data_IF_059257190135
#
_entry.id   IF_059257190135
#
_cell.length_a   1.000
_cell.length_b   1.000
_cell.length_c   1.000
_cell.angle_alpha   90.00
_cell.angle_beta   90.00
_cell.angle_gamma   90.00
#
_symmetry.space_group_name_H-M   'P 1'
#
loop_
_entity.id
_entity.type
_entity.pdbx_description
1 polymer ?
#
# COMPACT_ATOMS: atom_id res chain seq x y z
N UNK A 1 16.58 12.89 3.38
CA UNK A 1 15.45 11.92 3.23
C UNK A 1 14.32 12.28 2.40
N UNK A 2 13.92 11.24 1.92
CA UNK A 2 12.81 11.86 0.97
C UNK A 2 11.68 10.96 1.90
N UNK A 3 10.78 11.60 2.17
CA UNK A 3 9.22 10.95 2.61
C UNK A 3 7.86 11.10 1.40
N UNK A 4 7.39 10.28 1.16
CA UNK A 4 5.90 10.18 0.74
C UNK A 4 5.04 10.17 1.39
N UNK A 5 3.70 10.61 1.11
CA UNK A 5 2.37 10.44 1.55
C UNK A 5 1.25 10.72 0.92
N UNK A 6 0.16 9.97 1.42
CA UNK A 6 -0.74 10.53 1.04
C UNK A 6 -1.62 12.07 1.23
N UNK A 7 -2.18 12.41 0.70
CA UNK A 7 -2.96 13.83 0.72
C UNK A 7 -4.05 13.52 0.26
N UNK A 8 -5.42 14.33 1.26
CA UNK A 8 -6.37 13.61 1.27
C UNK A 8 -6.80 15.34 0.86
N UNK A 9 -7.69 15.34 -0.31
CA UNK A 9 -7.85 16.56 -0.99
C UNK A 9 -9.74 16.00 -0.96
N UNK A 10 -10.43 17.49 -0.85
CA UNK A 10 -11.89 17.56 -1.53
C UNK A 10 -12.18 18.20 -2.60
N UNK A 11 -12.90 16.70 -3.52
CA UNK A 11 -14.06 17.10 -4.80
C UNK A 11 -15.58 17.17 -4.09
N UNK A 12 -15.93 18.54 -5.09
CA UNK A 12 -17.74 18.87 -4.50
C UNK A 12 -17.95 18.05 -5.92
N UNK A 13 -18.78 17.30 -5.99
CA UNK A 13 -19.39 16.93 -7.12
C UNK A 13 -20.76 17.67 -7.49
N UNK A 14 -20.82 17.57 -8.73
CA UNK A 14 -22.60 18.32 -9.52
C UNK A 14 -23.66 18.02 -8.47
N UNK A 15 -23.78 17.20 -8.05
CA UNK A 15 -24.76 17.28 -7.22
C UNK A 15 -24.70 17.51 -5.74
N UNK A 16 -23.44 18.74 -5.23
CA UNK A 16 -23.57 19.10 -4.57
C UNK A 16 -22.92 18.03 -3.16
N UNK A 17 -22.73 17.12 -3.19
CA UNK A 17 -21.88 16.01 -2.65
C UNK A 17 -20.33 16.27 -2.42
N UNK A 18 -19.33 15.82 -1.43
CA UNK A 18 -18.31 16.23 -1.19
C UNK A 18 -17.75 14.72 -1.12
N UNK A 19 -16.79 14.59 -2.33
CA UNK A 19 -15.61 12.98 -1.96
C UNK A 19 -14.58 12.82 -1.41
N UNK A 20 -13.59 12.76 -1.31
CA UNK A 20 -12.29 12.63 -0.99
C UNK A 20 -11.69 12.38 -1.94
N UNK A 21 -10.69 13.25 -2.44
CA UNK A 21 -9.62 12.31 -3.81
C UNK A 21 -7.80 12.11 -2.72
N UNK A 22 -7.53 10.99 -3.01
CA UNK A 22 -6.12 10.88 -2.72
C UNK A 22 -5.08 10.92 -4.12
N UNK A 23 -4.03 11.73 -3.28
CA UNK A 23 -2.96 11.68 -4.34
C UNK A 23 -1.84 11.70 -3.53
N UNK A 24 -0.59 11.48 -4.42
CA UNK A 24 0.99 10.73 -2.95
C UNK A 24 1.24 12.84 -3.46
N UNK A 25 2.10 12.84 -2.08
CA UNK A 25 2.88 13.83 -1.73
C UNK A 25 4.27 13.74 -1.77
N UNK A 26 5.49 14.85 -1.49
CA UNK A 26 6.78 14.42 -1.05
C UNK A 26 7.43 15.18 0.07
N UNK A 27 7.92 14.72 1.04
CA UNK A 27 8.27 15.99 1.33
C UNK A 27 10.18 15.31 1.78
N UNK A 28 10.68 16.61 2.11
CA UNK A 28 12.54 16.27 2.26
C UNK A 28 12.96 16.36 3.38
N UNK A 29 13.76 15.80 4.05
CA UNK A 29 14.51 16.34 5.05
C UNK A 29 15.23 15.99 5.69
N UNK A 30 15.64 16.01 6.70
CA UNK A 30 17.02 15.56 7.61
C UNK A 30 17.23 14.50 8.24
N UNK A 31 15.50 14.10 8.51
CA UNK A 31 15.33 13.02 9.15
C UNK A 31 14.93 12.97 10.71
N UNK A 32 14.58 14.73 11.07
CA UNK A 32 14.05 15.69 12.04
C UNK A 32 12.92 16.46 11.71
N UNK A 33 13.42 17.16 10.93
CA UNK A 33 12.70 18.48 10.02
C UNK A 33 12.93 18.04 8.58
N UNK A 34 11.30 18.25 7.97
CA UNK A 34 10.83 18.16 7.01
C UNK A 34 10.05 19.42 6.27
N UNK A 35 10.26 19.56 4.70
CA UNK A 35 9.72 20.28 4.03
C UNK A 35 9.14 19.86 3.20
N UNK A 36 7.69 20.48 3.10
CA UNK A 36 7.42 19.92 1.64
C UNK A 36 7.08 20.36 0.31
N UNK A 37 7.60 19.36 -0.58
CA UNK A 37 7.62 19.91 -1.82
C UNK A 37 6.77 20.95 -2.03
N UNK A 38 7.62 21.82 -2.94
CA UNK A 38 6.51 23.05 -3.93
C UNK A 38 5.45 22.31 -4.93
N UNK A 39 6.10 21.84 -5.33
CA UNK A 39 5.49 20.84 -6.81
C UNK A 39 4.64 20.31 -6.45
N UNK A 40 4.27 19.37 -4.80
CA UNK A 40 3.24 18.68 -4.47
C UNK A 40 1.72 19.17 -5.01
N UNK A 41 0.98 17.73 -5.27
CA UNK A 41 1.18 16.71 -5.43
C UNK A 41 2.10 15.82 -6.46
N UNK A 42 2.92 14.92 -6.48
CA UNK A 42 3.78 14.18 -7.34
C UNK A 42 3.29 13.28 -7.97
N UNK A 43 1.99 12.67 -7.71
CA UNK A 43 1.42 11.43 -7.89
C UNK A 43 -0.31 11.97 -8.14
N UNK A 44 -1.07 11.95 -8.89
CA UNK A 44 -2.59 12.87 -8.76
C UNK A 44 -3.21 11.18 -9.71
N UNK A 45 -4.83 11.61 -9.83
CA UNK A 45 -5.71 10.81 -11.07
C UNK A 45 -5.33 10.61 -12.17
N UNK A 46 -4.60 11.73 -12.56
CA UNK A 46 -4.05 11.33 -13.85
C UNK A 46 -2.88 10.31 -14.06
N UNK A 47 -2.37 10.03 -13.37
CA UNK A 47 -0.96 9.18 -13.13
C UNK A 47 -1.71 7.76 -12.81
N UNK A 48 -2.76 7.96 -12.87
CA UNK A 48 -3.56 6.01 -12.20
C UNK A 48 -3.79 5.62 -13.96
N UNK A 49 -3.47 4.21 -13.53
CA UNK A 49 -3.73 3.41 -14.88
C UNK A 49 -5.98 3.51 -15.24
N UNK A 50 -6.05 3.22 -16.42
CA UNK A 50 -7.61 2.97 -17.01
C UNK A 50 -8.36 2.23 -15.83
N UNK A 51 -9.31 2.98 -15.23
CA UNK A 51 -10.50 2.14 -14.48
C UNK A 51 -9.94 2.30 -13.09
N UNK A 52 -8.86 2.72 -12.94
CA UNK A 52 -8.51 3.05 -11.11
C UNK A 52 -9.45 3.96 -10.54
N UNK A 53 -9.29 3.70 -9.09
CA UNK A 53 -10.27 4.66 -8.27
C UNK A 53 -9.54 5.88 -7.72
N UNK A 54 -10.02 7.31 -7.97
CA UNK A 54 -9.08 8.06 -7.63
C UNK A 54 -9.42 8.80 -5.71
N UNK A 55 -10.29 8.08 -5.37
CA UNK A 55 -10.70 7.47 -3.86
C UNK A 55 -9.36 7.01 -3.39
N UNK A 56 -9.13 5.54 -3.65
CA UNK A 56 -8.43 4.62 -2.92
C UNK A 56 -7.47 4.68 -4.41
N UNK A 57 -6.42 5.27 -3.61
CA UNK A 57 -5.04 5.42 -4.05
C UNK A 57 -4.16 6.24 -2.64
N UNK A 58 -3.62 5.12 -2.22
CA UNK A 58 -3.00 5.61 -0.63
C UNK A 58 -1.40 4.51 -0.65
N UNK A 59 -1.10 4.89 0.77
CA UNK A 59 -0.52 4.11 1.52
C UNK A 59 1.27 3.87 0.55
N UNK A 60 2.00 4.92 0.11
CA UNK A 60 3.17 4.80 -0.68
C UNK A 60 4.13 4.75 0.04
N UNK A 61 4.66 3.17 -0.24
CA UNK A 61 5.93 2.99 0.03
C UNK A 61 7.17 3.03 -0.80
N UNK A 62 8.05 4.01 -0.81
CA UNK A 62 9.00 3.94 -1.64
C UNK A 62 10.97 2.80 -0.85
N UNK A 63 11.38 2.98 -2.00
CA UNK A 63 12.87 2.43 -2.05
C UNK A 63 13.44 2.84 -2.98
N UNK A 64 15.02 2.51 -2.69
CA UNK A 64 15.77 3.25 -3.88
C UNK A 64 16.53 1.71 -4.62
N UNK A 65 16.13 1.49 -5.80
CA UNK A 65 16.74 0.77 -6.55
C UNK A 65 17.73 0.28 -6.49
N UNK A 66 18.54 -1.25 -7.23
CA UNK A 66 20.42 -1.40 -7.14
C UNK A 66 20.36 -0.66 -8.58
N UNK A 67 19.51 -0.22 -9.54
CA UNK A 67 19.67 0.60 -10.57
C UNK A 67 19.74 2.23 -10.13
N UNK A 68 19.66 2.79 -9.48
CA UNK A 68 19.61 3.63 -8.41
C UNK A 68 18.27 4.72 -9.08
N UNK A 69 17.73 4.25 -9.52
CA UNK A 69 16.09 4.63 -9.65
C UNK A 69 15.49 4.13 -8.19
N UNK A 70 14.28 5.21 -8.01
CA UNK A 70 13.54 4.67 -6.96
C UNK A 70 12.04 4.59 -7.56
N UNK A 71 11.42 3.36 -6.98
CA UNK A 71 10.45 2.64 -6.93
C UNK A 71 9.22 3.04 -5.78
N UNK A 72 8.06 3.07 -6.04
CA UNK A 72 6.92 2.94 -5.32
C UNK A 72 5.62 1.97 -5.68
N UNK A 73 5.32 1.37 -4.63
CA UNK A 73 4.09 0.61 -4.55
C UNK A 73 3.30 1.31 -3.37
N UNK A 74 1.96 1.31 -4.52
CA UNK A 74 0.95 2.28 -3.93
C UNK A 74 -0.36 1.00 -4.37
N UNK A 75 -1.32 0.74 -2.79
CA UNK A 75 -2.49 0.73 -2.72
C UNK A 75 -3.35 1.49 -3.39
N UNK A 76 -4.40 0.63 -4.18
CA UNK A 76 -5.64 0.71 -5.20
C UNK A 76 -6.41 0.43 -5.40
N UNK A 77 -7.76 0.31 -6.01
CA UNK A 77 -8.70 -0.07 -5.91
C UNK A 77 -9.46 -0.21 -7.87
N UNK A 78 -9.34 -1.06 -8.56
CA UNK A 78 -10.07 -0.60 -10.01
C UNK A 78 -11.32 -0.87 -9.74
N UNK A 79 -12.56 -0.29 -10.53
CA UNK A 79 -13.77 -0.47 -10.99
C UNK A 79 -14.45 -1.46 -10.86
N UNK A 80 -13.70 -2.57 -10.86
CA UNK A 80 -14.26 -3.81 -10.16
C UNK A 80 -14.54 -4.24 -8.39
N UNK A 81 -13.97 -2.99 -7.90
CA UNK A 81 -13.92 -2.95 -6.73
C UNK A 81 -12.71 -3.96 -5.88
N UNK A 82 -12.05 -4.72 -6.43
CA UNK A 82 -10.84 -5.52 -6.05
C UNK A 82 -9.67 -4.74 -5.62
N UNK A 83 -8.84 -4.96 -4.61
CA UNK A 83 -7.60 -4.39 -4.60
C UNK A 83 -6.67 -4.48 -5.44
N UNK A 84 -5.65 -3.81 -5.61
CA UNK A 84 -4.30 -4.04 -6.88
C UNK A 84 -3.28 -2.94 -6.11
N UNK A 85 -2.42 -3.58 -6.40
CA UNK A 85 -0.98 -3.04 -6.03
C UNK A 85 -0.56 -1.99 -7.21
N UNK A 86 -0.21 -1.15 -7.60
CA UNK A 86 0.58 0.00 -8.26
C UNK A 86 2.00 0.22 -8.38
N UNK A 87 2.86 0.06 -8.86
CA UNK A 87 3.78 -0.22 -9.53
C UNK A 87 4.59 1.65 -9.70
N UNK A 88 5.25 2.26 -9.28
CA UNK A 88 5.95 3.51 -9.98
C UNK A 88 7.24 3.58 -9.42
N UNK A 89 8.19 4.21 -10.51
CA UNK A 89 9.11 4.71 -10.55
C UNK A 89 9.75 5.89 -10.94
N UNK A 90 10.85 6.68 -10.31
CA UNK A 90 11.41 7.87 -10.36
C UNK A 90 12.91 7.88 -10.76
N UNK A 91 13.65 8.74 -11.47
CA UNK A 91 14.85 8.79 -11.46
C UNK A 91 15.32 9.42 -10.37
N UNK A 92 14.63 10.68 -9.83
CA UNK A 92 14.90 12.12 -9.01
C UNK A 92 13.99 11.84 -7.48
N UNK A 93 12.54 11.45 -7.46
CA UNK A 93 11.71 10.95 -6.56
C UNK A 93 10.86 12.23 -6.20
N UNK A 94 10.84 12.64 -7.86
CA UNK A 94 9.53 13.74 -7.46
C UNK A 94 8.71 14.20 -8.66
N UNK A 95 9.73 13.09 -9.69
CA UNK A 95 8.77 12.98 -11.11
C UNK A 95 8.52 11.11 -11.33
N UNK A 96 7.48 10.83 -11.25
CA UNK A 96 7.01 9.50 -11.06
C UNK A 96 6.30 9.32 -12.42
N UNK A 97 6.44 7.79 -13.33
CA UNK A 97 5.94 6.93 -14.49
C UNK A 97 5.36 5.91 -13.85
N UNK A 98 4.01 5.64 -14.13
CA UNK A 98 3.60 4.52 -13.82
C UNK A 98 4.45 3.13 -14.55
N UNK A 99 4.83 2.36 -13.92
CA UNK A 99 5.13 1.00 -14.28
C UNK A 99 4.25 -0.54 -14.64
N UNK A 100 3.48 -0.48 -13.79
CA UNK A 100 2.82 -1.90 -13.89
C UNK A 100 1.36 -1.90 -12.78
N UNK A 101 0.98 -2.92 -12.97
CA UNK A 101 -0.08 -3.34 -11.80
C UNK A 101 0.28 -4.47 -11.47
N UNK A 102 1.45 -4.08 -10.34
CA UNK A 102 2.27 -5.16 -9.67
C UNK A 102 1.58 -6.39 -9.23
N UNK A 103 0.39 -6.18 -8.80
CA UNK A 103 -0.48 -7.53 -8.19
C UNK A 103 -2.17 -7.08 -7.93
N UNK A 104 -3.01 -8.10 -8.34
CA UNK A 104 -4.16 -7.92 -8.20
C UNK A 104 -5.16 -8.95 -7.80
N UNK A 105 -5.88 -8.42 -7.09
CA UNK A 105 -6.79 -9.56 -5.73
C UNK A 105 -7.90 -10.75 -6.61
N UNK A 106 -8.17 -9.92 -8.03
CA UNK A 106 -9.45 -10.60 -8.59
C UNK A 106 -10.34 -11.35 -7.91
N UNK A 107 -10.86 -10.18 -6.64
CA UNK A 107 -11.82 -10.96 -5.49
C UNK A 107 -11.77 -12.09 -5.24
N UNK A 108 -9.93 -12.77 -4.65
CA UNK A 108 -9.67 -13.39 -3.90
C UNK A 108 -9.76 -13.11 -2.24
N UNK A 109 -9.22 -12.07 -2.02
CA UNK A 109 -8.83 -11.76 -0.89
C UNK A 109 -9.01 -10.16 -0.61
N UNK A 110 -10.40 -10.22 0.14
CA UNK A 110 -11.28 -8.31 -0.17
C UNK A 110 -11.51 -7.56 -0.89
N UNK A 111 -11.15 -6.73 -0.53
CA UNK A 111 -11.26 -5.24 -1.52
C UNK A 111 -10.01 -4.08 -1.49
N UNK A 112 -10.60 -3.34 -0.69
CA UNK A 112 -9.11 -2.16 -1.36
C UNK A 112 -7.83 -3.09 -0.25
N UNK A 113 -6.69 -2.87 -0.78
CA UNK A 113 -5.16 -3.65 -0.30
C UNK A 113 -4.76 -1.72 0.37
N UNK A 114 -4.90 -1.93 1.41
CA UNK A 114 -3.64 -0.82 2.17
C UNK A 114 -2.19 -0.95 2.52
N UNK A 115 -1.85 -0.41 3.16
CA UNK A 115 -0.55 -0.35 3.58
C UNK A 115 0.48 -1.10 2.58
N UNK A 116 0.66 -1.39 1.23
CA UNK A 116 1.75 -2.40 0.48
C UNK A 116 3.14 -2.04 1.11
N UNK A 117 3.81 -3.75 0.94
CA UNK A 117 5.36 -3.40 1.04
C UNK A 117 5.73 -4.49 0.38
N UNK A 118 6.79 -4.29 -0.22
CA UNK A 118 7.22 -4.79 -1.45
C UNK A 118 9.09 -5.02 -1.77
N UNK A 119 9.64 -6.77 -1.36
CA UNK A 119 11.04 -6.43 -1.23
C UNK A 119 11.54 -8.22 -1.58
N UNK A 120 12.60 -7.88 -2.40
CA UNK A 120 13.50 -9.27 -2.43
C UNK A 120 13.25 -9.54 -0.62
N UNK A 121 13.65 -11.42 -0.75
CA UNK A 121 13.96 -11.88 0.29
C UNK A 121 14.38 -13.26 0.33
N UNK A 122 15.80 -13.62 0.14
CA UNK A 122 15.84 -14.55 -0.62
C UNK A 122 16.16 -16.00 -1.80
N UNK A 123 16.14 -14.34 -2.65
CA UNK A 123 15.82 -14.61 -3.96
C UNK A 123 14.53 -14.68 -4.38
N UNK A 124 13.60 -14.73 -3.56
CA UNK A 124 11.74 -13.87 -3.86
C UNK A 124 11.67 -12.99 -3.77
N UNK A 125 10.66 -12.49 -4.11
CA UNK A 125 10.13 -11.47 -4.54
C UNK A 125 8.20 -11.77 -3.18
N UNK A 126 8.71 -10.43 -2.32
CA UNK A 126 7.79 -10.87 -1.06
C UNK A 126 6.53 -9.60 -1.03
N UNK A 127 5.59 -9.46 -1.31
CA UNK A 127 4.32 -8.19 -1.15
C UNK A 127 3.62 -8.17 0.19
N UNK A 128 3.56 -7.74 1.13
CA UNK A 128 2.59 -7.54 2.22
C UNK A 128 1.74 -6.63 1.52
N UNK A 129 0.50 -7.08 2.29
CA UNK A 129 -0.42 -5.99 1.93
C UNK A 129 -1.95 -6.12 3.21
N UNK A 130 -2.33 -5.10 3.67
CA UNK A 130 -3.60 -5.15 4.57
C UNK A 130 -5.12 -4.75 3.91
N UNK A 131 -5.44 -6.26 3.31
CA UNK A 131 -6.94 -5.97 2.69
C UNK A 131 -7.92 -5.61 3.48
N UNK A 132 -9.01 -5.13 3.06
CA UNK A 132 -10.07 -4.59 3.89
C UNK A 132 -10.97 -5.84 3.06
N UNK A 133 -11.69 -5.64 4.01
CA UNK A 133 -13.52 -7.02 3.49
C UNK A 133 -13.29 -8.14 3.30
N UNK A 134 -12.48 -8.92 3.85
CA UNK A 134 -11.83 -10.14 3.70
C UNK A 134 -12.79 -11.09 4.15
N UNK A 135 -13.40 -12.06 3.20
CA UNK A 135 -13.99 -13.53 3.60
C UNK A 135 -13.38 -14.47 4.42
N UNK A 136 -13.65 -15.00 5.10
CA UNK A 136 -13.31 -16.25 6.24
C UNK A 136 -12.82 -17.38 5.30
N UNK A 137 -11.67 -17.84 5.19
CA UNK A 137 -11.41 -18.93 4.81
C UNK A 137 -10.55 -20.24 5.44
N UNK A 138 -11.49 -21.01 6.18
CA UNK A 138 -10.76 -21.91 6.82
C UNK A 138 -10.08 -21.31 8.22
N UNK A 139 -9.18 -21.64 8.25
CA UNK A 139 -8.52 -21.41 9.77
C UNK A 139 -7.38 -20.00 9.10
N UNK A 140 -7.01 -20.21 7.38
CA UNK A 140 -6.04 -18.98 7.01
C UNK A 140 -6.75 -17.96 7.29
N UNK A 141 -7.79 -17.36 6.87
CA UNK A 141 -8.25 -15.79 6.79
C UNK A 141 -9.51 -15.91 7.82
N UNK A 142 -9.34 -14.87 8.49
CA UNK A 142 -10.63 -14.17 9.23
C UNK A 142 -11.15 -13.08 8.41
N UNK A 143 -12.68 -13.28 9.04
CA UNK A 143 -13.46 -12.11 8.28
C UNK A 143 -12.76 -10.98 8.88
N UNK A 144 -13.19 -9.23 8.35
CA UNK A 144 -13.53 -8.47 7.84
C UNK A 144 -11.35 -7.64 7.16
N UNK A 145 -11.11 -7.07 8.42
CA UNK A 145 -9.50 -6.73 7.62
C UNK A 145 -8.40 -7.78 7.87
N UNK A 146 -7.67 -8.10 7.33
CA UNK A 146 -6.66 -8.35 7.43
C UNK A 146 -5.46 -8.36 6.78
N UNK A 147 -4.37 -9.56 6.80
CA UNK A 147 -3.13 -8.97 6.35
C UNK A 147 -2.82 -10.43 5.90
N UNK A 148 -2.28 -9.75 4.51
CA UNK A 148 -1.57 -10.71 3.39
C UNK A 148 0.10 -10.94 3.27
N UNK A 149 0.58 -11.51 3.20
CA UNK A 149 2.12 -12.13 2.40
C UNK A 149 1.57 -12.89 1.50
N UNK A 150 1.82 -12.41 0.28
CA UNK A 150 2.43 -13.22 -1.42
C UNK A 150 3.79 -13.28 -1.82
N UNK A 151 4.25 -13.94 -1.99
CA UNK A 151 5.55 -14.60 -1.81
C UNK A 151 5.43 -15.36 -3.82
N UNK A 152 6.35 -14.50 -4.24
CA UNK A 152 6.54 -15.31 -6.20
C UNK A 152 7.84 -14.65 -6.99
N UNK A 153 7.66 -14.35 -8.19
CA UNK A 153 8.85 -14.05 -8.53
C UNK A 153 8.09 -12.83 -9.46
N UNK A 154 9.02 -12.02 -9.58
CA UNK A 154 8.84 -10.48 -10.61
C UNK A 154 8.78 -10.79 -12.09
N UNK A 155 8.21 -10.68 -12.95
CA UNK A 155 8.47 -10.41 -14.58
C UNK A 155 9.17 -9.52 -14.60
N UNK A 156 10.23 -9.71 -15.20
CA UNK A 156 11.28 -8.71 -16.24
C UNK A 156 10.63 -7.57 -16.89
N UNK A 157 9.76 -8.66 -17.70
CA UNK A 157 9.33 -7.75 -18.83
C UNK A 157 7.93 -7.20 -18.84
N UNK A 158 7.56 -7.06 -17.74
CA UNK A 158 5.96 -6.82 -17.37
C UNK A 158 5.79 -6.17 -15.91
N UNK A 159 6.64 -6.06 -15.10
CA UNK A 159 6.75 -5.83 -13.80
C UNK A 159 5.82 -5.92 -13.12
N UNK A 160 5.27 -7.47 -13.66
CA UNK A 160 4.26 -8.14 -12.56
C UNK A 160 4.54 -9.50 -11.81
N UNK A 161 3.86 -9.09 -10.32
CA UNK A 161 3.88 -10.58 -9.56
C UNK A 161 3.56 -11.52 -9.61
N UNK A 162 4.24 -12.41 -10.07
CA UNK A 162 3.34 -13.78 -10.49
C UNK A 162 3.64 -14.67 -9.11
N UNK A 163 2.28 -14.65 -8.12
CA UNK A 163 2.14 -15.63 -7.23
C UNK A 163 2.22 -16.81 -7.17
N UNK A 164 3.24 -17.29 -5.96
CA UNK A 164 3.52 -18.49 -5.84
C UNK A 164 3.13 -19.03 -4.72
N UNK A 165 3.07 -18.31 -3.82
CA UNK A 165 2.51 -18.91 -2.62
C UNK A 165 1.83 -17.35 -1.79
N UNK A 166 0.51 -17.75 -1.12
CA UNK A 166 0.04 -16.43 -0.43
C UNK A 166 -0.63 -17.16 0.73
N UNK A 167 -0.15 -16.40 1.94
CA UNK A 167 -0.71 -16.49 3.60
C UNK A 167 -1.13 -15.65 4.46
N UNK A 168 -1.73 -16.09 5.44
CA UNK A 168 -1.65 -14.32 6.33
C UNK A 168 -0.26 -14.40 6.89
N UNK A 169 -0.08 -13.04 7.50
CA UNK A 169 0.84 -12.46 8.18
C UNK A 169 0.74 -13.25 10.26
N UNK A 170 -0.35 -12.92 9.93
CA UNK A 170 -0.89 -13.20 11.45
C UNK A 170 -2.22 -13.71 11.83
N UNK A 171 -2.22 -14.65 12.64
CA UNK A 171 -3.29 -15.30 12.67
C UNK A 171 -4.76 -15.16 13.45
N UNK A 172 -4.17 -13.78 14.43
CA UNK A 172 -5.08 -13.34 15.00
C UNK A 172 -5.74 -12.22 14.62
N UNK A 173 -6.76 -11.60 15.48
CA UNK A 173 -7.27 -10.58 15.10
C UNK A 173 -7.01 -9.07 14.79
N UNK A 174 -5.95 -9.47 15.98
CA UNK A 174 -5.83 -7.52 16.17
C UNK A 174 -3.99 -7.68 15.71
N UNK A 175 -3.77 -7.17 14.58
CA UNK A 175 -2.81 -7.78 13.63
C UNK A 175 -2.89 -7.08 12.13
N UNK A 176 -2.60 -5.94 11.68
CA UNK A 176 -3.22 -4.40 10.68
C UNK A 176 -2.01 -3.87 10.19
N UNK A 177 -1.76 -3.20 9.15
CA UNK A 177 -0.97 -1.92 8.11
C UNK A 177 0.13 -2.06 8.83
N UNK A 178 0.84 -3.50 8.69
CA UNK A 178 2.35 -3.78 9.11
C UNK A 178 3.47 -3.16 7.73
N UNK A 179 4.52 -2.42 8.08
CA UNK A 179 5.54 -2.05 7.65
C UNK A 179 6.80 -2.67 7.73
N UNK A 180 8.19 -2.97 6.55
CA UNK A 180 9.45 -3.50 7.26
C UNK A 180 10.07 -2.03 6.85
N UNK A 181 11.48 -2.43 7.21
CA UNK A 181 12.54 -1.93 7.16
C UNK A 181 13.71 -3.12 6.95
N UNK A 182 14.58 -2.33 6.30
CA UNK A 182 16.01 -3.45 6.37
C UNK A 182 16.99 -2.41 7.41
N UNK A 183 17.14 -3.06 8.57
CA UNK A 183 17.93 -2.42 9.69
C UNK A 183 19.56 -2.46 8.80
N UNK A 184 20.70 -1.82 9.55
CA UNK A 184 21.99 -1.83 8.89
C UNK A 184 22.70 -3.00 9.14
N UNK A 185 22.03 -3.81 9.97
CA UNK A 185 22.54 -5.44 10.81
C UNK A 185 22.43 -6.42 9.84
N UNK A 186 21.24 -5.82 8.52
CA UNK A 186 21.26 -6.80 7.72
C UNK A 186 19.78 -8.04 7.85
N UNK A 187 19.02 -7.19 8.89
CA UNK A 187 17.62 -7.89 9.60
C UNK A 187 16.79 -6.90 8.98
N UNK A 188 15.68 -7.75 8.37
CA UNK A 188 14.52 -6.91 7.98
C UNK A 188 13.43 -7.10 9.11
N UNK A 189 13.21 -6.12 9.48
CA UNK A 189 12.26 -6.22 11.59
C UNK A 189 11.05 -5.47 10.13
N UNK A 190 10.08 -6.23 10.75
CA UNK A 190 8.40 -5.88 10.74
C UNK A 190 7.63 -5.28 12.24
N UNK A 191 6.99 -4.03 11.49
CA UNK A 191 6.39 -3.51 12.67
C UNK A 191 4.89 -3.39 12.40
N UNK A 192 3.82 -3.53 13.35
CA UNK A 192 2.44 -3.64 12.82
C UNK A 192 1.57 -2.80 13.57
N UNK A 193 0.27 -2.55 13.37
CA UNK A 193 -0.54 -2.11 14.40
C UNK A 193 -1.13 -3.29 15.49
N UNK A 194 -1.29 -3.28 16.65
CA UNK A 194 -1.76 -4.82 17.04
C UNK A 194 -3.14 -4.68 17.57
N UNK A 195 -4.07 -3.57 16.95
CA UNK A 195 -5.19 -3.75 16.86
C UNK A 195 -5.78 -3.92 15.67
N UNK A 196 -7.46 -3.54 15.28
CA UNK A 196 -8.04 -3.84 14.38
C UNK A 196 -8.92 -2.57 14.13
N UNK A 197 -9.34 -2.37 12.59
CA UNK A 197 -10.56 -1.58 12.52
C UNK A 197 -11.91 -2.16 13.10
N UNK A 198 -12.22 -3.27 12.71
CA UNK A 198 -13.21 -4.25 13.18
C UNK A 198 -13.90 -4.01 14.77
N UNK A 199 -12.19 -4.43 15.47
CA UNK A 199 -12.43 -4.34 16.92
C UNK A 199 -12.24 -3.12 17.43
N UNK A 200 -11.61 -2.20 16.95
CA UNK A 200 -10.98 -0.93 17.74
C UNK A 200 -12.37 -0.05 18.45
N UNK A 201 -13.44 0.09 17.40
CA UNK A 201 -15.04 0.88 17.69
C UNK A 201 -15.46 0.48 18.87
N UNK A 202 -15.60 -1.28 19.11
CA UNK A 202 -15.77 -1.62 20.69
C UNK A 202 -14.99 -1.46 22.04
N UNK A 203 -13.63 -1.69 21.72
CA UNK A 203 -12.74 -1.45 22.64
C UNK A 203 -12.88 -0.04 23.10
N UNK A 204 -12.59 0.93 21.86
CA UNK A 204 -13.00 2.53 22.42
C UNK A 204 -14.19 2.72 23.28
N UNK A 205 -15.14 2.23 22.89
CA UNK A 205 -16.83 2.59 23.49
C UNK A 205 -16.14 2.28 24.83
N UNK A 206 -15.74 1.53 25.36
CA UNK A 206 -15.88 1.28 27.16
C UNK A 206 -14.46 2.02 27.43
N UNK A 207 -14.05 2.97 27.13
CA UNK A 207 -12.67 4.17 27.43
C UNK A 207 -11.89 3.33 28.56
N UNK A 208 -11.69 2.14 28.57
CA UNK A 208 -10.82 1.87 28.95
C UNK A 208 -9.40 1.02 28.28
N UNK A 209 -8.59 1.80 28.22
CA UNK A 209 -7.56 0.90 28.32
C UNK A 209 -6.12 1.38 29.40
#
# INVERSE_FOLDING_TARGET
>A
QLLMYTSVNQEKLEDGTVRDIQTQAVAVGDGKDYEKYDKNPVLTAKDLPKGASKVDFRDPKIWKGNDGNFYCVIGSRPADGSGQILLYRSKNGFEWEFVSILAKNQNRYGKMWECPDFFELDGKYVLLTSPQDMLPEGLEFHNGNGTLCIIGELDPETHTLKEQFCQGVDYGIDYYAMQTLLAPDGRRIMIAWMQNWDTIAHRCSDSKW
#
